data_IF_040449169655
#
_entry.id   IF_040449169655
#
_cell.length_a   1.000
_cell.length_b   1.000
_cell.length_c   1.000
_cell.angle_alpha   90.00
_cell.angle_beta   90.00
_cell.angle_gamma   90.00
#
_symmetry.space_group_name_H-M   'P 1'
#
loop_
_entity.id
_entity.type
_entity.pdbx_description
1 polymer ?
#
# COMPACT_ATOMS: atom_id res chain seq x y z
N UNK A 1 5.98 29.59 19.66
CA UNK A 1 7.30 29.86 19.02
C UNK A 1 6.66 31.52 18.09
N UNK A 2 6.49 32.33 18.16
CA UNK A 2 6.12 33.31 17.28
C UNK A 2 7.24 34.25 16.30
N UNK A 3 6.83 33.63 15.18
CA UNK A 3 7.68 34.60 14.17
C UNK A 3 7.08 35.72 13.94
N UNK A 4 8.11 36.76 14.40
CA UNK A 4 8.45 37.98 13.75
C UNK A 4 8.29 38.62 12.62
N UNK A 5 7.32 39.12 11.56
CA UNK A 5 7.28 39.15 10.13
C UNK A 5 8.12 40.66 10.34
N UNK A 6 9.15 40.49 9.11
CA UNK A 6 10.06 41.68 9.01
C UNK A 6 9.35 42.42 7.70
N UNK A 7 9.07 43.72 7.52
CA UNK A 7 8.83 44.06 5.82
C UNK A 7 9.76 45.56 5.63
N UNK A 8 10.10 44.78 4.67
CA UNK A 8 11.48 45.83 4.24
C UNK A 8 10.86 46.31 2.81
N UNK A 9 10.83 47.54 2.39
CA UNK A 9 10.05 48.17 0.96
C UNK A 9 11.61 48.08 0.15
N UNK A 10 10.80 48.34 -1.47
CA UNK A 10 11.16 49.32 -2.22
C UNK A 10 11.77 49.21 -3.25
N UNK A 11 11.14 48.51 -4.56
CA UNK A 11 11.51 48.58 -6.19
C UNK A 11 11.20 48.01 -6.91
N UNK A 12 10.30 48.56 -8.09
CA UNK A 12 10.29 47.76 -9.52
C UNK A 12 10.98 46.89 -10.48
N UNK A 13 11.43 46.10 -10.46
CA UNK A 13 12.19 45.84 -11.54
C UNK A 13 11.37 44.72 -12.55
N UNK A 14 10.87 45.27 -13.82
CA UNK A 14 10.37 44.50 -14.37
C UNK A 14 11.06 43.13 -14.82
N UNK A 15 9.74 41.92 -14.07
CA UNK A 15 10.45 40.64 -14.32
C UNK A 15 9.16 40.36 -15.63
N UNK A 16 9.85 39.75 -16.72
CA UNK A 16 9.04 38.83 -17.53
C UNK A 16 8.49 37.64 -17.12
N UNK A 17 7.11 37.67 -16.83
CA UNK A 17 6.32 36.94 -15.88
C UNK A 17 6.14 35.27 -17.20
N UNK A 18 7.67 34.82 -16.91
CA UNK A 18 6.94 33.23 -17.19
C UNK A 18 5.84 32.66 -17.04
N UNK A 19 4.73 32.73 -17.39
CA UNK A 19 3.45 31.48 -16.79
C UNK A 19 3.85 30.45 -17.30
N UNK A 20 4.92 29.43 -16.15
CA UNK A 20 4.82 28.22 -16.09
C UNK A 20 3.68 27.55 -15.83
N UNK A 21 3.15 26.93 -16.23
CA UNK A 21 2.28 25.90 -15.55
C UNK A 21 2.77 24.77 -15.26
N UNK A 22 3.23 25.04 -14.15
CA UNK A 22 3.47 23.34 -13.41
C UNK A 22 2.14 22.42 -13.01
N UNK A 23 1.48 21.78 -14.13
CA UNK A 23 0.61 20.31 -14.27
C UNK A 23 1.26 20.12 -12.50
N UNK A 24 0.73 19.95 -11.97
CA UNK A 24 0.54 18.72 -10.36
C UNK A 24 0.27 18.30 -11.10
N UNK A 25 1.14 17.33 -11.48
CA UNK A 25 0.32 16.03 -11.92
C UNK A 25 0.79 14.92 -10.38
N UNK A 26 -0.18 15.36 -9.68
CA UNK A 26 0.10 13.90 -8.65
C UNK A 26 0.14 12.57 -8.92
N UNK A 27 0.80 12.35 -8.70
CA UNK A 27 0.81 10.77 -9.56
C UNK A 27 -1.09 10.20 -9.22
N UNK A 28 -1.65 9.59 -9.65
CA UNK A 28 -2.65 8.77 -9.57
C UNK A 28 -2.31 7.95 -8.57
N UNK A 29 -2.82 7.47 -7.78
CA UNK A 29 -2.43 6.09 -6.78
C UNK A 29 -2.58 5.05 -8.02
N UNK A 30 -1.30 4.52 -8.10
CA UNK A 30 -1.17 3.15 -8.79
C UNK A 30 -2.48 1.84 -8.68
N UNK A 31 -2.84 1.23 -9.28
CA UNK A 31 -4.04 0.93 -9.50
C UNK A 31 -3.21 -0.36 -9.12
N UNK A 32 -4.10 -0.48 -7.30
CA UNK A 32 -3.21 -1.34 -6.07
C UNK A 32 -3.34 -2.73 -6.83
N UNK A 33 -2.90 -3.37 -7.11
CA UNK A 33 -2.34 -4.53 -8.04
C UNK A 33 -3.56 -5.53 -7.44
N UNK A 34 -3.82 -6.49 -8.29
CA UNK A 34 -4.79 -8.34 -8.20
C UNK A 34 -4.71 -8.70 -7.02
N UNK A 35 -5.63 -8.47 -5.98
CA UNK A 35 -5.79 -8.78 -4.60
C UNK A 35 -5.08 -10.64 -4.51
N UNK A 36 -4.69 -10.72 -3.53
CA UNK A 36 -3.74 -12.33 -3.61
C UNK A 36 -4.78 -13.15 -3.10
N UNK A 37 -4.91 -14.12 -3.95
CA UNK A 37 -5.88 -15.21 -3.57
C UNK A 37 -5.73 -15.92 -2.41
N UNK A 38 -4.22 -15.85 -1.96
CA UNK A 38 -4.50 -16.63 -0.65
C UNK A 38 -5.06 -15.80 0.10
N UNK A 39 -4.19 -14.51 0.38
CA UNK A 39 -5.12 -13.32 1.54
C UNK A 39 -6.67 -13.60 1.39
N UNK A 40 -7.03 -13.22 0.10
CA UNK A 40 -8.38 -12.67 0.22
C UNK A 40 -9.05 -13.96 0.36
N UNK A 41 -8.63 -15.60 0.48
CA UNK A 41 -9.12 -16.51 1.09
C UNK A 41 -9.27 -16.99 2.84
N UNK A 42 -8.26 -16.41 2.87
CA UNK A 42 -8.28 -16.13 4.63
C UNK A 42 -9.29 -15.20 4.72
N UNK A 43 -9.15 -14.13 4.59
CA UNK A 43 -10.25 -12.99 4.98
C UNK A 43 -11.78 -13.73 4.98
N UNK A 44 -12.16 -14.18 3.72
CA UNK A 44 -13.23 -15.18 3.37
C UNK A 44 -13.38 -16.72 4.38
N UNK A 45 -12.35 -16.83 5.14
CA UNK A 45 -12.43 -18.12 6.19
C UNK A 45 -12.80 -17.29 7.54
N UNK A 46 -13.22 -16.06 7.42
CA UNK A 46 -13.31 -15.31 8.57
C UNK A 46 -11.90 -15.04 9.49
N UNK A 47 -10.82 -14.95 8.65
CA UNK A 47 -9.33 -15.07 9.38
C UNK A 47 -8.93 -13.53 9.06
N UNK A 48 -7.53 -13.26 9.92
CA UNK A 48 -6.79 -12.35 10.02
C UNK A 48 -5.28 -12.44 8.95
N UNK A 49 -5.15 -11.50 7.85
CA UNK A 49 -4.10 -11.58 7.41
C UNK A 49 -2.98 -11.10 8.23
N UNK A 50 -1.22 -12.15 8.49
CA UNK A 50 -0.57 -11.10 8.77
C UNK A 50 0.71 -11.14 7.55
N UNK A 51 1.01 -10.64 7.14
CA UNK A 51 2.45 -10.41 6.94
C UNK A 51 3.63 -10.45 7.64
N UNK A 52 4.79 -11.53 7.85
CA UNK A 52 5.94 -11.82 8.34
C UNK A 52 7.29 -11.36 7.61
N UNK A 53 8.25 -10.82 8.22
CA UNK A 53 9.18 -11.19 7.74
C UNK A 53 10.13 -12.60 8.14
N UNK A 54 10.97 -13.16 7.07
CA UNK A 54 11.24 -14.42 6.79
C UNK A 54 12.91 -14.58 6.74
N UNK A 55 13.45 -15.44 6.87
CA UNK A 55 14.59 -15.70 6.12
C UNK A 55 14.78 -15.41 4.29
N UNK A 56 13.68 -15.85 3.88
CA UNK A 56 13.55 -15.93 2.39
C UNK A 56 12.12 -14.80 2.02
N UNK A 57 12.20 -14.36 3.10
CA UNK A 57 11.00 -12.78 2.30
C UNK A 57 10.28 -12.77 3.22
N UNK A 58 9.09 -11.99 2.60
CA UNK A 58 7.41 -12.17 3.11
C UNK A 58 7.51 -13.13 2.86
N UNK A 59 6.11 -13.73 4.19
CA UNK A 59 5.61 -15.14 4.43
C UNK A 59 4.20 -14.22 4.31
N UNK A 60 3.00 -14.80 3.86
CA UNK A 60 1.42 -14.50 4.45
C UNK A 60 0.89 -15.77 5.60
N UNK A 61 0.25 -15.38 6.57
CA UNK A 61 0.30 -16.06 8.03
C UNK A 61 -1.48 -16.03 7.94
N UNK A 62 -2.74 -16.71 7.93
CA UNK A 62 -3.67 -16.59 8.19
C UNK A 62 -4.32 -17.07 9.40
N UNK A 63 -4.57 -15.94 10.39
CA UNK A 63 -4.95 -15.99 11.58
C UNK A 63 -6.74 -16.96 12.01
N UNK A 64 -6.71 -17.80 12.10
CA UNK A 64 -8.15 -17.99 11.97
C UNK A 64 -8.92 -18.29 13.17
N UNK A 65 -10.85 -18.38 13.06
CA UNK A 65 -11.29 -17.69 14.30
C UNK A 65 -11.06 -19.29 15.24
N UNK A 66 -10.70 -20.32 14.92
CA UNK A 66 -10.36 -21.66 15.48
C UNK A 66 -9.19 -21.52 16.37
N UNK A 67 -8.24 -20.02 16.40
CA UNK A 67 -7.32 -19.91 16.82
C UNK A 67 -6.18 -20.79 16.37
N UNK A 68 -5.73 -21.06 15.55
CA UNK A 68 -5.01 -21.52 14.25
C UNK A 68 -4.22 -20.79 13.19
N UNK A 69 -3.06 -20.85 13.56
CA UNK A 69 -2.27 -19.90 12.77
C UNK A 69 -1.73 -21.08 11.21
N UNK A 70 -2.06 -20.61 10.47
CA UNK A 70 -1.86 -21.68 8.99
C UNK A 70 -1.08 -20.32 7.47
N UNK A 71 0.10 -20.77 7.17
CA UNK A 71 0.66 -20.17 6.04
C UNK A 71 -0.70 -19.74 4.48
N UNK A 72 -1.13 -18.67 4.31
CA UNK A 72 -2.17 -18.06 2.98
C UNK A 72 -2.16 -19.36 2.58
N UNK A 73 -1.00 -19.62 1.72
CA UNK A 73 -1.06 -20.42 0.11
C UNK A 73 -1.00 -22.09 0.90
N UNK A 74 -0.94 -22.46 1.50
CA UNK A 74 -0.83 -23.35 2.12
C UNK A 74 -2.89 -23.82 2.37
N UNK A 75 -2.78 -23.05 3.03
CA UNK A 75 -4.82 -23.00 3.61
C UNK A 75 -5.10 -22.91 2.22
N UNK A 76 -5.11 -22.30 1.00
CA UNK A 76 -5.32 -22.14 0.06
C UNK A 76 -5.31 -23.18 -0.67
N UNK A 77 -4.13 -23.92 -0.81
CA UNK A 77 -3.30 -24.94 -1.96
C UNK A 77 -4.36 -26.25 -1.23
N UNK A 78 -4.74 -26.28 0.44
CA UNK A 78 -5.49 -27.42 0.93
C UNK A 78 -7.18 -27.39 0.58
N UNK A 79 -7.42 -26.38 0.36
CA UNK A 79 -9.15 -25.97 -0.16
C UNK A 79 -9.09 -25.87 -1.53
N UNK A 80 -7.97 -25.56 -2.55
CA UNK A 80 -8.15 -25.54 -3.82
C UNK A 80 -7.04 -26.84 -4.51
N UNK A 81 -7.13 -27.91 -3.91
CA UNK A 81 -6.47 -29.25 -5.13
C UNK A 81 -6.48 -28.97 -6.43
N UNK A 82 -5.32 -28.83 -6.86
CA UNK A 82 -4.81 -28.79 -8.21
C UNK A 82 -5.35 -30.08 -8.86
N UNK A 83 -6.67 -30.38 -9.64
CA UNK A 83 -6.98 -31.53 -9.91
C UNK A 83 -5.86 -31.81 -10.98
N UNK A 84 -4.86 -32.41 -11.34
CA UNK A 84 -3.80 -33.10 -12.43
C UNK A 84 -4.05 -33.77 -12.81
N UNK A 85 -4.99 -33.96 -13.75
CA UNK A 85 -5.12 -34.94 -14.78
C UNK A 85 -4.28 -34.87 -15.75
#
# INVERSE_FOLDING_TARGET
>A
MTVRSVVAPALPALALVLAGCASDGQPAPAPIGMANPASKYCVEQGGRSEIRQEAQGETGYCHLPDGRVVEEWQLFREAHPANDH
#
